data_IF_847850663040
#
_entry.id   IF_847850663040
#
_cell.length_a   1.000
_cell.length_b   1.000
_cell.length_c   1.000
_cell.angle_alpha   90.00
_cell.angle_beta   90.00
_cell.angle_gamma   90.00
#
_symmetry.space_group_name_H-M   'P 1'
#
loop_
_entity.id
_entity.type
_entity.pdbx_description
1 polymer ?
#
# COMPACT_ATOMS: atom_id res chain seq x y z
N UNK A 1 -13.47 -8.89 -5.75
CA UNK A 1 -14.02 -7.94 -4.11
C UNK A 1 -13.40 -6.36 -4.60
N UNK A 2 -14.00 -5.01 -4.07
CA UNK A 2 -13.77 -4.02 -4.61
C UNK A 2 -12.75 -3.63 -3.28
N UNK A 3 -11.15 -3.76 -3.76
CA UNK A 3 -10.28 -2.71 -2.89
C UNK A 3 -10.49 -1.74 -4.06
N UNK A 4 -10.58 -0.37 -2.84
CA UNK A 4 -11.01 1.16 -3.55
C UNK A 4 -9.33 1.77 -2.79
N UNK A 5 -8.64 2.41 -4.11
CA UNK A 5 -7.82 3.31 -3.40
C UNK A 5 -8.27 4.93 -4.00
N UNK A 6 -8.51 5.12 -2.22
CA UNK A 6 -9.60 6.59 -2.35
C UNK A 6 -8.51 7.89 -2.72
N UNK A 7 -6.98 7.63 -2.44
CA UNK A 7 -6.22 8.95 -2.49
C UNK A 7 -4.29 8.50 -2.97
N UNK A 8 -4.17 8.75 -3.98
CA UNK A 8 -2.73 8.39 -3.90
C UNK A 8 -2.26 9.64 -5.07
N UNK A 9 -0.79 10.50 -4.39
CA UNK A 9 -0.47 11.65 -4.22
C UNK A 9 0.34 11.69 -4.97
N UNK A 10 1.27 10.74 -5.41
CA UNK A 10 2.70 10.36 -5.92
C UNK A 10 2.47 11.09 -7.22
N UNK A 11 3.55 12.18 -7.43
CA UNK A 11 3.10 12.79 -8.57
C UNK A 11 3.63 12.62 -9.63
N UNK A 12 4.58 11.93 -9.65
CA UNK A 12 4.75 10.96 -11.24
C UNK A 12 3.32 9.90 -11.44
N UNK A 13 3.00 9.63 -12.70
CA UNK A 13 1.64 8.86 -12.75
C UNK A 13 2.36 7.46 -13.04
N UNK A 14 3.52 7.44 -13.12
CA UNK A 14 3.85 6.03 -13.55
C UNK A 14 3.94 5.68 -12.03
N UNK A 15 5.00 6.12 -11.41
CA UNK A 15 4.70 5.66 -9.94
C UNK A 15 3.47 5.23 -9.03
N UNK A 16 3.01 6.33 -9.61
CA UNK A 16 1.29 6.44 -9.31
C UNK A 16 1.16 5.00 -9.12
N UNK A 17 0.69 4.56 -10.78
CA UNK A 17 0.07 3.20 -10.93
C UNK A 17 0.56 1.94 -10.55
N UNK A 18 2.28 1.91 -10.70
CA UNK A 18 2.86 0.84 -10.18
C UNK A 18 2.84 0.47 -8.40
N UNK A 19 2.52 1.76 -7.91
CA UNK A 19 2.50 1.76 -6.28
C UNK A 19 0.80 1.26 -6.23
N UNK A 20 0.34 1.32 -6.95
CA UNK A 20 -1.39 1.29 -6.70
C UNK A 20 -1.31 -0.57 -7.49
N UNK A 21 -1.04 -0.67 -8.24
CA UNK A 21 -1.04 -2.20 -8.64
C UNK A 21 -0.34 -2.87 -7.53
N UNK A 22 1.12 -2.38 -6.87
CA UNK A 22 1.83 -3.19 -6.06
C UNK A 22 1.10 -3.41 -5.09
N UNK A 23 -0.20 -2.65 -4.26
CA UNK A 23 -0.11 -2.44 -2.74
C UNK A 23 -1.97 -3.56 -3.61
N UNK A 24 -2.47 -3.61 -4.63
CA UNK A 24 -3.45 -4.14 -4.94
C UNK A 24 -2.91 -5.43 -5.12
N UNK A 25 -2.10 -6.00 -5.54
CA UNK A 25 -1.24 -7.19 -5.54
C UNK A 25 -0.24 -7.62 -4.38
N UNK A 26 -0.50 -6.65 -3.43
CA UNK A 26 0.03 -7.18 -1.85
C UNK A 26 -1.26 -7.84 -1.16
N UNK A 27 -2.45 -7.23 -1.21
CA UNK A 27 -3.91 -7.41 -0.72
C UNK A 27 -4.41 -8.61 -1.24
N UNK A 28 -4.00 -8.85 -2.25
CA UNK A 28 -4.60 -10.11 -3.28
C UNK A 28 -5.40 -10.37 -3.47
N UNK A 29 -6.07 -11.54 -3.10
CA UNK A 29 -7.65 -12.02 -3.23
C UNK A 29 -8.07 -12.10 -2.03
N UNK A 30 -7.83 -11.39 -1.10
CA UNK A 30 -8.38 -11.44 0.48
C UNK A 30 -9.90 -11.03 0.30
N UNK A 31 -10.64 -11.38 1.04
CA UNK A 31 -12.21 -11.23 1.07
C UNK A 31 -12.55 -10.01 1.71
N UNK A 32 -13.37 -8.94 1.96
CA UNK A 32 -13.51 -7.56 2.82
C UNK A 32 -13.67 -6.69 1.69
N UNK A 33 -13.59 -5.65 2.10
CA UNK A 33 -13.70 -4.65 1.71
C UNK A 33 -12.48 -3.80 2.60
N UNK A 34 -11.17 -2.98 1.48
CA UNK A 34 -10.27 -2.61 1.46
C UNK A 34 -10.30 -1.36 1.09
N UNK A 35 -9.51 -0.30 2.07
CA UNK A 35 -9.24 0.98 1.55
C UNK A 35 -8.06 1.03 1.68
N UNK A 36 -7.08 1.37 0.58
CA UNK A 36 -5.81 2.02 0.36
C UNK A 36 -5.55 3.34 0.47
N UNK A 37 -4.33 4.15 0.80
CA UNK A 37 -4.59 5.63 0.74
C UNK A 37 -2.71 5.41 0.24
N UNK A 38 -2.23 6.21 -0.60
CA UNK A 38 -1.19 6.77 -0.81
C UNK A 38 -0.60 7.93 -0.77
N UNK A 39 0.59 8.51 0.22
CA UNK A 39 0.47 9.91 0.32
C UNK A 39 1.49 10.07 0.32
N UNK A 40 2.00 11.10 -1.21
CA UNK A 40 3.60 11.45 -1.15
C UNK A 40 3.89 12.82 -0.61
N UNK A 41 4.15 13.23 1.00
CA UNK A 41 4.58 14.78 1.19
C UNK A 41 5.57 15.81 0.38
N UNK A 42 4.61 16.58 0.17
CA UNK A 42 5.14 18.18 -0.89
C UNK A 42 6.86 18.12 -0.41
N UNK A 43 7.14 17.85 1.17
CA UNK A 43 8.43 18.40 1.05
C UNK A 43 9.93 17.30 1.54
N UNK A 44 9.22 15.90 1.59
CA UNK A 44 9.81 14.37 1.96
C UNK A 44 9.60 13.64 0.96
N UNK A 45 10.58 12.98 0.24
CA UNK A 45 10.64 12.14 -0.86
C UNK A 45 10.09 10.70 -0.46
N UNK A 46 9.68 10.60 1.19
CA UNK A 46 8.68 9.45 1.32
C UNK A 46 7.69 9.09 0.84
N UNK A 47 7.20 7.82 0.50
CA UNK A 47 5.78 7.56 0.66
C UNK A 47 4.81 6.66 1.74
N UNK A 48 3.78 7.14 2.08
CA UNK A 48 2.80 6.73 2.76
C UNK A 48 1.78 5.91 2.46
N UNK A 49 1.83 4.83 3.07
CA UNK A 49 0.81 3.83 2.36
C UNK A 49 -0.05 3.22 3.57
N UNK A 50 -1.23 4.07 3.58
CA UNK A 50 -2.28 3.21 4.70
C UNK A 50 -2.79 1.89 4.23
N UNK A 51 -3.04 0.96 4.78
CA UNK A 51 -4.66 0.18 4.45
C UNK A 51 -5.21 -0.33 5.75
N UNK A 52 -6.57 -0.27 5.02
CA UNK A 52 -7.78 -0.34 6.32
C UNK A 52 -8.74 -1.32 5.80
N UNK A 53 -8.52 -2.39 6.14
CA UNK A 53 -9.36 -3.60 5.94
C UNK A 53 -10.48 -4.15 7.15
N UNK A 54 -10.74 -5.29 6.60
CA UNK A 54 -11.72 -6.56 7.69
C UNK A 54 -11.70 -6.46 9.36
N UNK A 55 -11.74 -6.48 10.02
CA UNK A 55 -12.16 -7.28 11.40
C UNK A 55 -11.04 -5.63 12.22
N UNK A 56 -11.50 -4.29 11.83
CA UNK A 56 -10.56 -3.37 12.47
C UNK A 56 -8.85 -3.20 11.62
N UNK A 57 -8.29 -3.82 11.16
CA UNK A 57 -7.63 -4.17 10.59
C UNK A 57 -6.64 -2.85 9.94
N UNK A 58 -5.97 -2.45 10.42
CA UNK A 58 -5.24 -1.15 9.96
C UNK A 58 -3.83 -1.02 10.25
N UNK A 59 -2.92 -0.88 9.06
CA UNK A 59 -1.92 -0.98 8.47
C UNK A 59 -1.40 0.26 8.04
N UNK A 60 -0.13 1.36 8.38
CA UNK A 60 0.17 1.84 8.08
C UNK A 60 2.11 1.59 7.59
N UNK A 61 2.68 2.05 6.46
CA UNK A 61 4.03 1.95 6.31
C UNK A 61 4.71 3.13 5.69
N UNK A 62 5.54 3.54 6.34
CA UNK A 62 6.13 4.91 5.34
C UNK A 62 7.31 4.13 4.76
N UNK A 63 7.37 4.35 3.54
CA UNK A 63 8.45 3.81 2.23
C UNK A 63 9.55 4.97 1.90
N UNK A 64 10.99 4.59 2.24
CA UNK A 64 12.35 5.68 2.13
C UNK A 64 13.02 5.34 0.82
N UNK A 65 12.78 6.22 -0.30
CA UNK A 65 14.21 5.99 -0.76
C UNK A 65 13.89 4.58 -2.02
N UNK A 66 14.12 4.78 -2.83
CA UNK A 66 14.34 3.71 -4.37
C UNK A 66 14.07 2.27 -4.37
N UNK A 67 14.86 1.94 -3.03
CA UNK A 67 14.53 0.01 -2.67
C UNK A 67 13.68 0.15 -2.19
N UNK A 68 13.10 0.75 -1.04
CA UNK A 68 11.57 0.31 -0.07
C UNK A 68 10.40 0.80 -1.32
N UNK A 69 10.98 2.07 -1.85
CA UNK A 69 9.57 2.38 -3.25
C UNK A 69 9.64 1.31 -4.31
N UNK A 70 10.41 0.61 -4.66
CA UNK A 70 10.24 -0.74 -5.75
C UNK A 70 8.84 -1.29 -5.58
N UNK A 71 7.78 -1.24 -6.05
CA UNK A 71 7.05 -2.16 -6.58
C UNK A 71 7.15 -3.74 -6.15
N UNK A 72 8.14 -4.03 -5.84
CA UNK A 72 7.91 -5.60 -5.60
C UNK A 72 7.76 -5.65 -4.10
N UNK A 73 9.03 -4.59 -3.29
CA UNK A 73 9.08 -4.33 -2.00
C UNK A 73 7.81 -4.01 -1.37
N UNK A 74 7.21 -2.86 -2.08
CA UNK A 74 5.87 -2.85 -1.62
C UNK A 74 4.64 -4.11 -1.46
N UNK A 75 4.51 -4.27 -2.70
CA UNK A 75 4.14 -5.69 -2.61
C UNK A 75 4.71 -6.78 -1.56
N UNK A 76 5.66 -6.94 -1.08
CA UNK A 76 6.14 -7.92 -0.30
C UNK A 76 5.98 -7.99 1.36
N UNK A 77 5.76 -6.27 1.40
CA UNK A 77 5.54 -5.59 2.13
C UNK A 77 3.94 -5.43 2.88
N UNK A 78 3.10 -5.12 1.82
CA UNK A 78 1.73 -5.45 2.02
C UNK A 78 1.44 -7.07 2.60
N UNK A 79 1.57 -7.56 1.63
CA UNK A 79 0.90 -9.33 1.43
C UNK A 79 1.84 -10.11 3.33
N UNK A 80 3.00 -9.53 3.97
CA UNK A 80 3.39 -9.19 4.76
C UNK A 80 2.94 -9.01 5.97
N UNK A 81 2.09 -7.86 5.97
CA UNK A 81 1.42 -7.07 6.99
C UNK A 81 0.09 -7.72 7.16
N UNK A 82 -0.31 -8.57 6.29
CA UNK A 82 -1.98 -8.96 6.04
C UNK A 82 -1.84 -10.81 6.54
N UNK A 83 -0.31 -11.05 7.03
CA UNK A 83 -0.43 -12.33 7.11
C UNK A 83 -0.90 -12.35 8.47
N UNK A 84 -2.07 -13.65 9.10
CA UNK A 84 -2.31 -13.82 10.37
C UNK A 84 -0.81 -13.87 11.15
N UNK A 85 -0.72 -13.22 12.16
CA UNK A 85 0.63 -13.76 13.18
C UNK A 85 0.87 -15.09 13.54
N UNK A 86 1.40 -15.82 13.04
CA UNK A 86 1.70 -17.09 13.39
C UNK A 86 2.51 -16.82 14.89
N UNK A 87 1.79 -16.57 16.19
CA UNK A 87 1.95 -16.54 17.26
C UNK A 87 1.79 -18.43 18.22
#
# INVERSE_FOLDING_TARGET
MPIRILWNTIADPWRREATEKAVVAGIGDRHGDWITSVFEPQLSPEWIVEIKGPQNFIWSHTFFGPHEQNPDFIRRMVRQALKPGED
#
